data_IF_458842667882
#
_entry.id   IF_458842667882
#
_cell.length_a   1.000
_cell.length_b   1.000
_cell.length_c   1.000
_cell.angle_alpha   90.00
_cell.angle_beta   90.00
_cell.angle_gamma   90.00
#
_symmetry.space_group_name_H-M   'P 1'
#
loop_
_entity.id
_entity.type
_entity.pdbx_description
1 polymer ?
#
# COMPACT_ATOMS: atom_id res chain seq x y z
N UNK A 1 1.59 20.30 4.87
CA UNK A 1 0.27 20.31 5.28
C UNK A 1 0.16 19.30 5.57
N UNK A 2 -0.48 18.86 7.36
CA UNK A 2 -0.21 17.31 7.62
C UNK A 2 -1.98 17.37 7.52
N UNK A 3 -2.98 16.86 7.03
CA UNK A 3 -4.29 16.93 6.96
C UNK A 3 -4.53 15.53 7.61
N UNK A 4 -5.37 15.46 8.89
CA UNK A 4 -5.69 14.66 9.90
C UNK A 4 -6.96 14.01 9.15
N UNK A 5 -7.07 13.44 7.71
CA UNK A 5 -7.81 12.65 7.17
C UNK A 5 -7.29 11.40 6.89
N UNK A 6 -8.53 10.62 7.55
CA UNK A 6 -7.80 8.94 7.78
C UNK A 6 -7.56 8.29 8.54
N UNK A 7 -7.78 8.34 9.83
CA UNK A 7 -7.29 7.11 10.71
C UNK A 7 -7.63 5.81 10.12
N UNK A 8 -7.19 5.01 9.31
CA UNK A 8 -6.76 3.94 8.31
C UNK A 8 -6.05 2.84 9.09
N UNK A 9 -6.54 1.57 9.51
CA UNK A 9 -5.49 0.93 10.33
C UNK A 9 -4.52 1.25 9.68
N UNK A 10 -3.46 1.27 11.06
CA UNK A 10 -2.52 1.66 10.33
C UNK A 10 -1.17 0.40 10.01
N UNK A 11 -1.89 -0.92 9.91
CA UNK A 11 -1.50 -1.80 9.21
C UNK A 11 -2.00 -2.08 8.44
N UNK A 12 -1.82 -2.44 6.83
CA UNK A 12 -3.03 -3.17 5.51
C UNK A 12 -3.30 -4.46 6.29
N UNK A 13 -4.81 -4.50 5.56
CA UNK A 13 -5.34 -5.78 5.78
C UNK A 13 -5.02 -6.57 4.91
N UNK A 14 -4.91 -8.13 4.79
CA UNK A 14 -4.80 -9.06 4.43
C UNK A 14 -5.39 -9.34 2.86
N UNK A 15 -4.73 -8.86 1.81
CA UNK A 15 -5.93 -9.35 0.50
C UNK A 15 -6.44 -10.56 0.47
N UNK A 16 -7.49 -10.71 -0.02
CA UNK A 16 -8.47 -11.26 0.18
C UNK A 16 -8.12 -12.44 -1.47
N UNK A 17 -8.76 -14.15 -1.19
CA UNK A 17 -8.32 -14.70 -2.40
C UNK A 17 -9.25 -13.98 -3.88
N UNK A 18 -10.29 -13.22 -3.47
CA UNK A 18 -11.01 -12.65 -4.57
C UNK A 18 -10.31 -11.73 -4.90
N UNK A 19 -9.75 -10.95 -4.65
CA UNK A 19 -8.85 -9.92 -5.28
C UNK A 19 -7.58 -10.29 -5.18
N UNK A 20 -6.81 -11.19 -4.90
CA UNK A 20 -5.75 -11.68 -5.92
C UNK A 20 -6.52 -12.44 -6.90
N UNK A 21 -7.38 -12.39 -7.44
CA UNK A 21 -7.67 -13.08 -8.49
C UNK A 21 -8.63 -12.18 -9.36
N UNK A 22 -8.59 -10.81 -8.96
CA UNK A 22 -8.74 -9.61 -9.85
C UNK A 22 -7.33 -9.54 -11.08
N UNK A 23 -7.44 -9.31 -12.05
CA UNK A 23 -6.58 -8.89 -13.59
C UNK A 23 -6.61 -7.06 -13.15
N UNK A 24 -5.85 -6.19 -12.50
CA UNK A 24 -5.92 -5.14 -12.16
C UNK A 24 -5.80 -4.48 -13.20
N UNK A 25 -6.18 -2.89 -13.98
CA UNK A 25 -5.88 -2.01 -15.13
C UNK A 25 -4.39 -1.51 -15.26
N UNK A 26 -3.83 -1.53 -14.41
CA UNK A 26 -2.67 -1.02 -14.05
C UNK A 26 -1.96 -1.54 -12.62
N UNK A 27 -0.66 -1.46 -12.64
CA UNK A 27 0.35 -1.44 -11.33
C UNK A 27 0.21 -1.02 -10.34
N UNK A 28 -0.10 0.47 -10.70
CA UNK A 28 -0.30 1.32 -9.68
C UNK A 28 -1.82 0.78 -8.39
N UNK A 29 -2.90 0.38 -9.70
CA UNK A 29 -3.93 0.16 -8.65
C UNK A 29 -3.55 -1.50 -7.88
N UNK A 30 -2.35 -2.30 -8.63
CA UNK A 30 -2.43 -3.29 -7.93
C UNK A 30 -1.94 -2.80 -6.55
N UNK A 31 -1.07 -1.80 -6.65
CA UNK A 31 -0.25 -1.61 -5.48
C UNK A 31 -1.06 -0.61 -4.34
N UNK A 32 -2.14 0.00 -4.61
CA UNK A 32 -3.20 0.69 -4.08
C UNK A 32 -3.72 -0.64 -3.78
N UNK A 33 -4.11 -1.45 -3.91
CA UNK A 33 -5.10 -2.76 -3.81
C UNK A 33 -4.13 -3.55 -2.18
N UNK A 34 -3.00 -3.49 -2.47
CA UNK A 34 -1.84 -4.17 -1.46
C UNK A 34 -1.68 -3.19 -0.51
N UNK A 35 -1.56 -1.97 -0.55
CA UNK A 35 -1.47 -1.14 0.38
C UNK A 35 -2.92 -0.72 1.37
N UNK A 36 -4.32 -0.52 0.68
CA UNK A 36 -4.68 0.47 1.32
C UNK A 36 -6.48 -0.58 0.60
N UNK A 37 -6.25 -1.73 0.46
CA UNK A 37 -7.51 -3.26 -0.26
C UNK A 37 -7.98 -2.63 -0.66
N UNK A 38 -7.99 -1.28 -1.84
CA UNK A 38 -8.57 -0.52 -2.64
C UNK A 38 -8.17 -0.29 -3.75
N UNK A 39 -8.71 0.21 -5.12
CA UNK A 39 -7.97 0.79 -5.78
C UNK A 39 -8.38 2.34 -6.07
N UNK A 40 -7.56 3.19 -7.52
CA UNK A 40 -7.96 4.45 -7.01
C UNK A 40 -9.25 4.95 -7.58
N UNK A 41 -10.17 3.98 -8.58
CA UNK A 41 -11.39 4.13 -8.29
C UNK A 41 -12.28 3.95 -7.11
N UNK A 42 -12.39 2.99 -6.73
CA UNK A 42 -12.68 2.90 -5.17
C UNK A 42 -12.50 3.84 -4.30
N UNK A 43 -11.60 4.44 -4.16
CA UNK A 43 -10.94 5.72 -3.65
C UNK A 43 -12.05 6.78 -3.70
N UNK A 44 -11.88 6.67 -4.67
CA UNK A 44 -12.95 8.61 -5.66
C UNK A 44 -14.17 7.88 -5.40
N UNK A 45 -14.61 7.10 -5.47
CA UNK A 45 -16.23 6.60 -4.76
C UNK A 45 -16.62 6.64 -4.18
N UNK A 46 -15.74 6.85 -2.97
CA UNK A 46 -15.70 6.76 -1.04
C UNK A 46 -15.63 7.88 -1.13
N UNK A 47 -14.48 8.89 -1.98
CA UNK A 47 -14.13 10.16 -1.05
C UNK A 47 -14.68 11.33 -1.86
N UNK A 48 -15.97 11.65 -2.32
CA UNK A 48 -16.23 12.55 -3.53
C UNK A 48 -15.49 13.55 -3.55
N UNK A 49 -15.78 14.03 -2.25
CA UNK A 49 -15.41 15.85 -1.88
C UNK A 49 -13.69 16.09 -2.32
N UNK A 50 -13.08 14.99 -2.32
CA UNK A 50 -11.47 15.02 -1.81
C UNK A 50 -11.29 15.30 -3.08
N UNK A 51 -9.95 16.16 -3.53
CA UNK A 51 -9.11 16.34 -4.68
C UNK A 51 -8.31 15.73 -4.87
N UNK A 52 -7.41 15.00 -5.85
CA UNK A 52 -6.66 14.12 -6.05
C UNK A 52 -6.80 12.93 -5.89
N UNK A 53 -5.58 12.19 -5.41
CA UNK A 53 -6.19 10.27 -5.46
C UNK A 53 -5.61 9.95 -4.26
N UNK A 54 -5.73 8.49 -3.81
CA UNK A 54 -5.64 7.96 -2.66
C UNK A 54 -4.03 8.07 -1.87
N UNK A 55 -3.02 8.41 -2.96
CA UNK A 55 -1.76 8.50 -2.18
C UNK A 55 -0.89 9.99 -1.62
N UNK A 56 -1.52 11.17 -2.60
CA UNK A 56 -1.73 12.64 -1.99
C UNK A 56 -1.91 12.44 -0.53
N UNK A 57 -2.67 11.52 -0.02
CA UNK A 57 -3.76 11.48 1.69
C UNK A 57 -2.85 10.67 2.29
N UNK A 58 -2.02 10.00 1.71
CA UNK A 58 -1.02 8.59 2.61
C UNK A 58 -0.18 9.29 3.25
N UNK A 59 -0.32 8.72 4.59
CA UNK A 59 1.24 9.08 5.10
C UNK A 59 2.62 8.84 5.15
N UNK A 60 3.53 9.56 5.44
CA UNK A 60 4.85 8.94 4.73
C UNK A 60 5.20 8.09 4.92
N UNK A 61 5.24 7.36 6.35
CA UNK A 61 5.47 5.78 6.28
C UNK A 61 4.70 4.98 5.02
N UNK A 62 3.32 5.17 4.83
CA UNK A 62 2.51 4.45 3.80
C UNK A 62 3.03 4.65 2.28
N UNK A 63 3.85 5.84 2.36
CA UNK A 63 4.38 6.41 1.15
C UNK A 63 5.52 5.69 1.05
N UNK A 64 7.08 5.79 2.14
CA UNK A 64 8.24 5.07 1.99
C UNK A 64 7.29 3.98 1.83
N UNK A 65 6.93 2.65 2.26
CA UNK A 65 6.04 1.54 2.20
C UNK A 65 5.78 0.93 0.59
N UNK A 66 4.96 2.00 -0.27
CA UNK A 66 4.62 2.05 -1.65
C UNK A 66 6.07 2.08 -2.34
N UNK A 67 6.94 3.21 -2.05
CA UNK A 67 8.28 2.87 -2.86
C UNK A 67 8.66 1.77 -2.83
N UNK A 68 8.60 1.44 -1.51
CA UNK A 68 9.51 0.06 -1.83
C UNK A 68 9.03 -1.12 -2.62
N UNK A 69 7.77 -1.34 -2.60
CA UNK A 69 6.63 -1.99 -2.98
C UNK A 69 7.07 -1.93 -4.65
N UNK A 70 7.13 -1.01 -5.01
CA UNK A 70 7.04 -0.59 -6.81
C UNK A 70 8.57 -1.10 -7.45
N UNK A 71 9.70 -0.66 -6.30
CA UNK A 71 10.87 -1.37 -6.87
C UNK A 71 10.55 -3.48 -6.42
N UNK A 72 10.05 -3.50 -5.74
CA UNK A 72 10.06 -5.05 -5.39
C UNK A 72 8.67 -5.77 -6.46
N UNK A 73 8.01 -4.86 -6.89
CA UNK A 73 7.22 -5.11 -8.37
C UNK A 73 8.05 -5.47 -9.19
N UNK A 74 8.82 -4.42 -9.56
CA UNK A 74 9.73 -4.58 -10.92
C UNK A 74 10.41 -5.69 -10.91
N UNK A 75 11.38 -6.39 -9.95
CA UNK A 75 11.90 -7.19 -9.70
C UNK A 75 10.69 -8.67 -9.95
N UNK A 76 9.71 -9.02 -9.31
CA UNK A 76 9.22 -9.46 -9.53
C UNK A 76 8.30 -9.68 -10.83
N UNK A 77 7.93 -8.83 -11.63
CA UNK A 77 7.51 -8.70 -12.99
C UNK A 77 8.94 -9.31 -13.97
N UNK A 78 9.95 -8.75 -13.62
CA UNK A 78 11.08 -9.61 -14.13
C UNK A 78 11.55 -11.22 -14.00
N UNK A 79 10.85 -11.54 -13.02
CA UNK A 79 10.93 -13.33 -12.43
C UNK A 79 9.84 -13.38 -13.17
N UNK A 80 8.80 -12.81 -14.02
CA UNK A 80 7.72 -14.09 -14.69
C UNK A 80 6.48 -14.10 -13.69
N UNK A 81 6.63 -13.44 -12.08
CA UNK A 81 5.17 -13.76 -11.65
C UNK A 81 4.05 -13.36 -11.49
N UNK A 82 3.12 -14.32 -11.99
CA UNK A 82 2.04 -13.74 -12.08
C UNK A 82 1.48 -12.76 -11.02
N UNK A 83 0.58 -11.32 -11.68
CA UNK A 83 0.17 -10.47 -10.84
C UNK A 83 -0.53 -10.47 -9.58
N UNK A 84 -1.49 -11.41 -9.70
CA UNK A 84 -2.49 -12.16 -8.43
C UNK A 84 -1.11 -12.74 -7.33
N UNK A 85 -0.42 -13.21 -7.32
CA UNK A 85 1.06 -13.84 -6.66
C UNK A 85 1.78 -12.75 -6.18
N UNK A 86 2.09 -11.47 -7.19
CA UNK A 86 3.01 -10.57 -6.28
C UNK A 86 1.99 -9.71 -5.88
N UNK A 87 0.25 -9.35 -5.87
CA UNK A 87 -0.30 -8.93 -5.13
C UNK A 87 -0.30 -9.42 -3.77
N UNK A 88 -0.79 -10.37 -3.37
CA UNK A 88 -0.08 -11.25 -2.31
C UNK A 88 0.85 -10.65 -1.48
N UNK A 89 2.06 -11.12 -2.37
CA UNK A 89 3.68 -10.98 -1.69
C UNK A 89 3.65 -9.64 -1.05
N UNK A 90 4.09 -8.84 -2.31
CA UNK A 90 3.56 -7.44 -1.95
C UNK A 90 2.66 -6.86 -1.02
N UNK A 91 1.45 -7.41 -0.48
CA UNK A 91 0.90 -6.88 0.68
C UNK A 91 1.05 -7.91 2.19
N UNK A 92 1.62 -9.00 2.08
CA UNK A 92 2.74 -9.39 3.15
C UNK A 92 3.76 -8.77 3.53
N UNK A 93 4.07 -7.92 2.50
CA UNK A 93 5.49 -7.42 2.82
C UNK A 93 4.95 -6.23 3.48
N UNK A 94 3.82 -5.40 2.83
CA UNK A 94 3.26 -4.17 3.68
C UNK A 94 2.88 -4.20 4.76
N UNK A 95 2.11 -5.39 4.95
CA UNK A 95 1.70 -5.59 6.67
C UNK A 95 3.02 -6.09 7.01
N UNK A 96 3.92 -6.22 7.31
CA UNK A 96 5.11 -6.24 7.78
C UNK A 96 6.34 -4.78 7.92
N UNK A 97 6.61 -4.38 6.81
CA UNK A 97 7.07 -2.90 6.58
C UNK A 97 5.85 -1.77 7.38
N UNK A 98 4.75 -1.79 7.57
CA UNK A 98 3.65 -1.07 8.55
C UNK A 98 3.91 -0.93 9.72
N UNK A 99 3.57 -2.43 10.55
CA UNK A 99 4.49 -3.03 11.66
C UNK A 99 5.78 -2.47 12.24
N UNK A 100 6.59 -2.67 11.35
CA UNK A 100 8.28 -1.71 11.86
C UNK A 100 7.57 -0.47 11.46
N UNK A 101 7.32 0.44 10.78
CA UNK A 101 7.39 1.89 10.80
C UNK A 101 6.31 2.61 11.81
N UNK A 102 5.23 1.04 12.13
CA UNK A 102 4.08 2.09 13.24
C UNK A 102 4.63 1.52 14.57
N UNK A 103 5.60 0.67 14.89
CA UNK A 103 6.60 1.02 16.42
C UNK A 103 7.72 1.33 15.85
N UNK A 104 8.22 1.90 15.15
CA UNK A 104 9.16 2.78 15.00
C UNK A 104 9.22 4.26 15.60
N UNK A 105 8.21 4.69 15.75
CA UNK A 105 7.87 5.96 16.09
C UNK A 105 8.18 6.36 17.58
N UNK A 106 8.31 5.44 18.55
CA UNK A 106 8.61 5.72 19.61
C UNK A 106 9.98 4.85 20.41
N UNK A 107 10.74 3.96 19.55
CA UNK A 107 11.93 3.14 20.06
C UNK A 107 13.06 3.56 18.72
N UNK A 108 12.79 4.84 18.00
CA UNK A 108 13.89 5.60 17.84
C UNK A 108 14.56 6.04 18.25
N UNK A 109 15.56 5.17 19.35
CA UNK A 109 16.59 5.88 19.97
C UNK A 109 17.76 5.92 19.08
N UNK A 110 17.95 6.94 18.69
CA UNK A 110 19.80 6.69 17.50
C UNK A 110 20.41 6.45 18.32
N UNK A 111 21.33 5.14 17.91
CA UNK A 111 22.30 5.00 18.63
C UNK A 111 23.09 5.50 17.94
N UNK A 112 23.96 6.41 18.90
CA UNK A 112 24.77 7.48 18.55
C UNK A 112 26.39 6.48 18.09
#
# INVERSE_FOLDING_TARGET
IHTDAIKQNLIPTEVTAKQASIIYADEADMLNVAMFGMTAKMWREQHPELKGNIREYATINELICLSNMENLNAVFIDQGIPQGERLIKLNQIAIQQMRILGTGGSERKLLK
#
